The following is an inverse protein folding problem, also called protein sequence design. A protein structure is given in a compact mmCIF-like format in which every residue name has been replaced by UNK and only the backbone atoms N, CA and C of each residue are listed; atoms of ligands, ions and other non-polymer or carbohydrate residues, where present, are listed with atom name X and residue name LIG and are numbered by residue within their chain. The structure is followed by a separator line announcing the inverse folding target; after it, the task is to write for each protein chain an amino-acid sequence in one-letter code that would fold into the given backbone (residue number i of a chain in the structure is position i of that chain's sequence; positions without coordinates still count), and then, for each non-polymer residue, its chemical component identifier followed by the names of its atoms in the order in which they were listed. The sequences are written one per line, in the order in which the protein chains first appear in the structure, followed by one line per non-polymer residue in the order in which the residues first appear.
data_IF_312656874895
#
_entry.id   IF_312656874895
#
_cell.length_a   1.000
_cell.length_b   1.000
_cell.length_c   1.000
_cell.angle_alpha   90.00
_cell.angle_beta   90.00
_cell.angle_gamma   90.00
#
_symmetry.space_group_name_H-M   'P 1'
#
loop_
_entity.id
_entity.type
_entity.pdbx_description
1 polymer ?
#
# COMPACT_ATOMS: atom_id res chain seq x y z
N UNK A 1 46.35 -8.05 -29.73
CA UNK A 1 46.35 -6.60 -29.34
C UNK A 1 45.79 -7.76 -28.23
N UNK A 2 46.69 -7.33 -26.89
CA UNK A 2 46.19 -7.99 -26.07
C UNK A 2 45.22 -8.03 -24.88
N UNK A 3 44.19 -8.63 -24.38
CA UNK A 3 43.43 -8.63 -23.37
C UNK A 3 43.95 -8.12 -22.24
N UNK A 4 43.82 -7.06 -21.67
CA UNK A 4 44.46 -6.97 -20.42
C UNK A 4 43.64 -7.80 -19.37
N UNK A 5 43.58 -8.87 -18.61
CA UNK A 5 43.36 -9.29 -17.59
C UNK A 5 43.13 -8.29 -16.26
N UNK A 6 42.08 -8.00 -16.32
CA UNK A 6 41.32 -7.36 -15.41
C UNK A 6 41.62 -7.99 -13.84
N UNK A 7 42.74 -7.91 -12.98
CA UNK A 7 42.22 -8.12 -11.85
C UNK A 7 41.35 -7.85 -10.60
N UNK A 8 40.96 -8.54 -10.09
CA UNK A 8 39.10 -8.46 -9.08
C UNK A 8 39.86 -7.30 -8.14
N UNK A 9 41.07 -6.99 -8.03
CA UNK A 9 41.73 -5.78 -7.28
C UNK A 9 41.71 -4.28 -7.73
N UNK A 10 41.28 -4.48 -9.22
CA UNK A 10 41.69 -2.86 -9.84
C UNK A 10 39.75 -2.71 -9.43
N UNK A 11 38.54 -3.44 -9.83
CA UNK A 11 37.69 -2.62 -9.54
C UNK A 11 37.17 -2.28 -8.08
N UNK A 12 37.62 -2.61 -7.13
CA UNK A 12 37.86 -2.10 -5.65
C UNK A 12 38.42 -0.98 -5.70
N UNK A 13 40.00 -0.74 -6.01
CA UNK A 13 40.33 0.56 -6.04
C UNK A 13 39.51 1.71 -6.94
N UNK A 14 39.23 1.49 -7.78
CA UNK A 14 38.05 2.48 -8.53
C UNK A 14 37.19 3.06 -7.71
N UNK A 15 36.03 2.60 -6.59
CA UNK A 15 34.98 2.37 -6.13
C UNK A 15 35.37 3.52 -4.83
N UNK A 16 36.83 2.71 -4.30
CA UNK A 16 36.70 3.43 -3.20
C UNK A 16 37.80 4.74 -3.46
N UNK A 17 38.64 5.03 -4.51
CA UNK A 17 38.70 6.47 -5.25
C UNK A 17 37.81 7.79 -5.40
N UNK A 18 36.36 7.59 -5.96
CA UNK A 18 35.01 8.23 -6.34
C UNK A 18 34.61 8.25 -4.62
N UNK A 19 34.80 7.76 -3.89
CA UNK A 19 33.81 7.93 -2.29
C UNK A 19 35.41 9.04 -1.35
N UNK A 20 36.04 9.80 -2.17
CA UNK A 20 36.85 10.35 -1.37
C UNK A 20 37.94 9.79 -0.07
N UNK A 21 37.66 8.76 -0.28
CA UNK A 21 37.97 7.50 0.91
C UNK A 21 39.78 7.97 1.23
N UNK A 22 40.37 7.64 -0.47
CA UNK A 22 41.66 7.78 -0.40
C UNK A 22 42.14 9.14 -1.31
N UNK A 23 42.70 9.43 -0.19
CA UNK A 23 44.14 10.33 -0.83
C UNK A 23 45.36 9.39 -1.24
N UNK A 24 45.58 9.85 -2.33
CA UNK A 24 46.69 8.79 -2.31
C UNK A 24 47.81 8.48 -1.60
N UNK A 25 47.69 9.43 -0.53
CA UNK A 25 49.21 9.13 0.77
C UNK A 25 48.17 8.13 1.25
N UNK A 26 47.12 7.51 1.25
CA UNK A 26 47.25 6.27 1.91
C UNK A 26 47.74 4.82 1.37
N UNK A 27 47.85 4.74 -0.11
CA UNK A 27 47.91 3.25 -0.34
C UNK A 27 49.51 2.95 -0.68
N UNK A 28 50.01 3.49 0.58
CA UNK A 28 51.24 3.11 1.34
C UNK A 28 51.62 2.30 2.48
N UNK A 29 50.22 2.37 2.73
CA UNK A 29 50.17 1.71 4.39
C UNK A 29 49.52 0.02 4.43
N UNK A 30 50.64 -0.71 3.54
CA UNK A 30 51.00 -2.04 4.17
C UNK A 30 50.08 -2.91 4.21
N UNK A 31 49.65 -4.00 4.17
CA UNK A 31 50.06 -5.16 3.95
C UNK A 31 49.60 -5.72 5.74
N UNK A 32 48.71 -5.40 6.14
CA UNK A 32 48.18 -6.27 7.26
C UNK A 32 46.77 -5.56 7.96
N UNK A 33 45.64 -6.64 7.79
CA UNK A 33 45.17 -6.57 8.86
C UNK A 33 43.57 -7.56 8.18
N UNK A 34 43.69 -8.54 8.60
CA UNK A 34 43.30 -9.70 8.94
C UNK A 34 41.87 -9.76 8.46
N UNK A 35 41.36 -10.79 7.58
CA UNK A 35 39.58 -11.39 7.03
C UNK A 35 38.88 -11.21 8.28
N UNK A 36 37.68 -10.51 7.92
CA UNK A 36 36.62 -10.88 8.22
C UNK A 36 36.07 -8.64 8.95
N UNK A 37 36.98 -7.68 8.80
CA UNK A 37 36.53 -6.28 8.92
C UNK A 37 36.10 -5.37 8.13
N UNK A 38 37.50 -6.29 7.15
CA UNK A 38 37.24 -5.57 5.76
C UNK A 38 36.06 -5.70 5.04
N UNK A 39 35.57 -6.92 4.72
CA UNK A 39 33.68 -7.17 4.53
C UNK A 39 33.13 -5.98 5.19
N UNK A 40 33.10 -5.91 6.55
CA UNK A 40 31.72 -5.49 6.87
C UNK A 40 32.05 -3.79 6.69
N UNK A 41 33.66 -3.10 6.58
CA UNK A 41 33.61 -1.82 6.12
C UNK A 41 33.06 -1.44 4.50
N UNK A 42 33.57 -2.72 3.89
CA UNK A 42 33.32 -2.80 2.57
C UNK A 42 31.53 -2.93 1.96
N UNK A 43 30.83 -3.89 2.85
CA UNK A 43 29.45 -3.62 2.75
C UNK A 43 28.90 -2.32 3.53
N UNK A 44 29.47 -1.57 4.46
CA UNK A 44 29.34 -0.22 4.80
C UNK A 44 28.90 1.08 3.59
N UNK A 45 30.34 0.90 2.79
CA UNK A 45 30.38 2.41 1.93
C UNK A 45 29.27 2.25 0.59
N UNK A 46 28.75 1.13 0.34
CA UNK A 46 27.75 0.97 -0.89
C UNK A 46 26.45 2.22 -1.26
N UNK A 47 27.16 3.12 -0.35
CA UNK A 47 25.69 4.32 -0.01
C UNK A 47 26.02 5.60 -0.68
N UNK A 48 27.19 6.03 -1.25
CA UNK A 48 27.19 7.29 -1.73
C UNK A 48 26.70 7.87 -2.93
N UNK A 49 25.97 6.79 -3.75
CA UNK A 49 25.17 7.04 -4.97
C UNK A 49 25.83 7.92 -6.34
N UNK A 50 27.31 7.22 -6.23
CA UNK A 50 28.22 7.67 -7.17
C UNK A 50 28.85 6.59 -8.11
N UNK A 51 29.14 6.99 -9.05
CA UNK A 51 29.37 5.46 -10.22
C UNK A 51 31.13 6.24 -10.64
N UNK A 52 31.46 5.44 -11.06
CA UNK A 52 32.73 5.40 -11.59
C UNK A 52 32.99 5.70 -13.35
N UNK A 53 33.07 7.37 -13.80
CA UNK A 53 32.81 7.61 -15.52
C UNK A 53 34.34 7.13 -15.95
N UNK A 54 35.33 7.41 -15.40
CA UNK A 54 36.63 7.08 -15.83
C UNK A 54 37.84 6.47 -14.79
N UNK A 55 38.46 5.55 -14.67
CA UNK A 55 39.15 4.94 -13.87
C UNK A 55 40.30 5.82 -13.72
N UNK A 56 40.73 5.77 -12.32
CA UNK A 56 42.44 6.60 -11.60
C UNK A 56 43.19 6.15 -12.64
N UNK A 57 44.02 6.82 -12.90
CA UNK A 57 45.75 6.48 -13.66
C UNK A 57 46.72 6.93 -12.81
N UNK A 58 47.38 6.62 -12.42
CA UNK A 58 48.85 6.88 -11.41
C UNK A 58 49.06 8.77 -11.93
N UNK A 59 48.86 9.48 -12.50
CA UNK A 59 48.88 11.00 -12.97
C UNK A 59 47.43 11.44 -13.40
N UNK A 60 46.43 11.31 -13.19
CA UNK A 60 44.89 11.28 -13.63
C UNK A 60 44.08 11.21 -12.72
N UNK A 61 43.27 12.63 -12.12
CA UNK A 61 42.07 12.07 -10.87
C UNK A 61 41.21 11.47 -12.24
N UNK A 62 40.05 10.75 -10.72
CA UNK A 62 39.26 10.20 -11.23
C UNK A 62 37.70 10.75 -11.36
N UNK A 63 36.85 10.41 -12.28
CA UNK A 63 35.80 11.21 -12.55
C UNK A 63 34.81 10.52 -12.67
N UNK A 64 33.92 11.26 -11.50
CA UNK A 64 33.24 10.57 -11.04
C UNK A 64 31.43 10.94 -11.55
N UNK A 65 30.80 10.10 -11.71
CA UNK A 65 29.69 10.45 -12.28
C UNK A 65 28.45 9.83 -11.33
N UNK A 66 27.45 10.35 -11.10
CA UNK A 66 26.27 10.68 -9.99
C UNK A 66 25.47 9.60 -10.54
N UNK A 67 25.38 8.20 -9.73
CA UNK A 67 24.64 7.33 -10.11
C UNK A 67 22.70 8.02 -10.50
N UNK A 68 22.03 6.89 -11.24
CA UNK A 68 20.43 7.19 -11.65
C UNK A 68 19.88 7.50 -10.35
N UNK A 69 18.77 8.27 -10.34
CA UNK A 69 18.18 7.98 -8.95
C UNK A 69 18.98 9.15 -8.17
N UNK A 70 19.68 9.80 -8.53
CA UNK A 70 20.41 10.40 -7.20
C UNK A 70 20.90 11.73 -7.75
N UNK A 71 20.91 12.92 -7.30
CA UNK A 71 21.42 14.21 -7.70
C UNK A 71 22.58 14.89 -6.89
N UNK A 72 23.40 15.96 -7.26
CA UNK A 72 24.68 15.59 -6.81
C UNK A 72 24.37 16.92 -5.79
N UNK A 73 24.65 17.40 -4.48
CA UNK A 73 24.67 18.18 -3.73
C UNK A 73 26.20 19.29 -3.40
N UNK A 74 27.48 18.07 -3.74
CA UNK A 74 28.67 18.88 -2.94
C UNK A 74 29.31 18.98 -4.61
N UNK A 75 29.34 19.97 -5.12
CA UNK A 75 30.28 20.02 -6.26
C UNK A 75 32.39 19.94 -5.79
N UNK A 76 32.92 18.80 -6.63
CA UNK A 76 34.28 19.08 -6.12
C UNK A 76 35.31 20.05 -7.17
N UNK A 77 34.56 19.70 -7.99
CA UNK A 77 35.25 21.00 -9.79
C UNK A 77 34.01 21.15 -10.50
N UNK A 78 34.15 21.63 -11.33
CA UNK A 78 33.21 22.03 -12.59
C UNK A 78 32.73 20.46 -13.58
N UNK A 79 32.88 19.90 -13.31
CA UNK A 79 32.41 18.67 -13.34
C UNK A 79 32.69 17.25 -12.64
N UNK A 80 32.84 17.30 -11.44
CA UNK A 80 33.39 16.28 -10.21
C UNK A 80 31.97 15.92 -8.92
N UNK A 81 31.30 15.21 -8.99
CA UNK A 81 30.67 15.55 -7.28
C UNK A 81 30.96 14.64 -6.37
N UNK A 82 31.00 15.28 -5.26
CA UNK A 82 31.57 14.56 -4.23
C UNK A 82 30.40 14.44 -3.41
N UNK A 83 29.74 14.53 -2.97
CA UNK A 83 28.54 13.64 -2.44
C UNK A 83 26.72 14.00 -3.58
N UNK A 84 26.27 12.65 -4.18
CA UNK A 84 25.39 12.57 -4.49
C UNK A 84 23.88 12.24 -3.56
N UNK A 85 22.55 12.84 -3.20
CA UNK A 85 21.92 12.47 -2.71
C UNK A 85 20.62 12.15 -3.30
N UNK A 86 20.09 10.77 -2.94
CA UNK A 86 19.18 10.20 -3.29
C UNK A 86 17.89 11.17 -3.63
N UNK A 87 17.33 10.83 -5.20
CA UNK A 87 16.17 11.94 -5.72
C UNK A 87 14.91 12.08 -4.55
N UNK A 88 14.76 12.59 -4.33
CA UNK A 88 13.53 12.95 -3.31
C UNK A 88 12.11 12.35 -3.58
N UNK A 89 11.33 11.55 -3.25
CA UNK A 89 10.19 11.05 -3.84
C UNK A 89 8.90 12.22 -3.06
N UNK A 90 8.16 12.24 -4.19
CA UNK A 90 7.17 12.94 -3.68
C UNK A 90 6.27 12.11 -2.69
N UNK A 91 5.52 13.09 -1.55
CA UNK A 91 4.66 12.76 -0.97
C UNK A 91 3.13 12.31 -1.99
N UNK A 92 2.16 11.38 -1.17
CA UNK A 92 1.09 11.14 -1.54
C UNK A 92 0.20 12.74 -1.09
N UNK A 93 -0.62 13.09 -2.50
CA UNK A 93 -1.86 14.20 -3.08
C UNK A 93 -0.73 15.01 -4.04
N UNK A 94 1.00 14.60 -3.99
CA UNK A 94 1.91 15.34 -4.70
C UNK A 94 1.84 14.13 -6.51
N UNK A 95 2.47 15.19 -7.46
CA UNK A 95 3.15 14.28 -8.59
C UNK A 95 4.43 14.83 -9.08
N UNK A 96 4.83 14.09 -9.54
CA UNK A 96 6.50 14.25 -9.97
C UNK A 96 6.06 15.41 -11.44
N UNK A 97 6.57 16.63 -11.34
CA UNK A 97 5.92 17.82 -12.13
C UNK A 97 7.55 17.95 -12.97
N UNK A 98 9.10 18.08 -12.69
CA UNK A 98 9.86 17.62 -13.35
C UNK A 98 10.98 16.07 -12.95
N UNK A 99 11.38 15.64 -13.63
CA UNK A 99 12.16 14.57 -12.70
C UNK A 99 13.61 14.82 -12.66
N UNK A 100 13.97 14.35 -11.73
CA UNK A 100 15.34 14.81 -11.03
C UNK A 100 16.58 14.33 -12.21
N UNK A 101 17.59 15.18 -12.19
CA UNK A 101 18.58 14.86 -13.05
C UNK A 101 19.87 14.74 -12.04
N UNK A 102 20.68 14.83 -12.87
CA UNK A 102 22.03 14.05 -12.18
C UNK A 102 22.57 15.63 -11.32
N UNK A 103 22.26 16.61 -11.51
CA UNK A 103 22.39 17.90 -10.98
C UNK A 103 21.16 19.08 -10.54
N UNK A 104 20.14 17.94 -10.39
CA UNK A 104 18.79 18.50 -9.55
C UNK A 104 17.88 17.39 -9.39
N UNK A 105 17.10 17.63 -7.90
CA UNK A 105 16.47 17.04 -7.31
C UNK A 105 15.21 16.82 -8.25
N UNK A 106 14.21 15.44 -8.04
CA UNK A 106 12.62 15.78 -8.47
C UNK A 106 12.19 16.66 -7.70
N UNK A 107 11.47 17.42 -8.73
CA UNK A 107 10.10 18.86 -8.31
C UNK A 107 9.31 17.81 -8.53
N UNK A 108 8.66 18.26 -7.21
CA UNK A 108 7.17 17.82 -6.46
C UNK A 108 6.13 18.74 -6.87
N UNK A 109 4.46 18.57 -7.08
CA UNK A 109 3.89 19.97 -7.73
C UNK A 109 2.21 18.89 -7.22
N UNK A 110 1.35 19.83 -6.43
CA UNK A 110 0.44 19.34 -5.64
C UNK A 110 -0.52 18.93 -6.65
N UNK A 111 -1.41 17.85 -6.76
CA UNK A 111 -2.80 17.53 -7.42
C UNK A 111 -3.89 18.63 -7.40
N UNK A 112 -4.62 19.07 -8.38
CA UNK A 112 -5.27 19.56 -8.73
C UNK A 112 -6.63 19.18 -7.94
N UNK A 113 -7.43 19.55 -7.48
CA UNK A 113 -9.16 19.90 -6.47
C UNK A 113 -9.82 18.62 -7.87
N UNK A 114 -9.90 17.21 -6.99
CA UNK A 114 -10.40 16.45 -8.15
C UNK A 114 -9.47 15.40 -8.35
N UNK A 115 -8.33 15.53 -8.17
CA UNK A 115 -7.24 14.37 -8.64
C UNK A 115 -6.87 14.12 -7.08
N UNK A 116 -5.91 12.56 -7.20
CA UNK A 116 -5.42 12.24 -5.79
C UNK A 116 -4.36 11.30 -6.50
N UNK A 117 -3.30 11.16 -5.43
CA UNK A 117 -1.91 10.68 -5.83
C UNK A 117 -1.85 9.10 -4.81
N UNK A 118 -1.42 8.56 -4.73
CA UNK A 118 -1.15 7.72 -3.25
C UNK A 118 0.25 7.57 -3.46
N UNK A 119 1.23 7.17 -4.48
CA UNK A 119 2.42 7.07 -4.42
C UNK A 119 3.70 8.03 -5.10
N UNK A 120 2.74 9.43 -5.02
CA UNK A 120 3.17 10.62 -5.68
C UNK A 120 3.92 11.04 -6.48
N UNK A 121 3.59 9.60 -7.93
CA UNK A 121 4.62 9.58 -9.24
C UNK A 121 3.11 10.63 -10.49
N UNK A 122 2.13 10.37 -9.68
CA UNK A 122 1.21 10.83 -10.91
C UNK A 122 0.00 10.93 -10.50
N UNK A 123 -0.87 11.94 -11.01
CA UNK A 123 -2.04 12.61 -10.45
C UNK A 123 -3.16 12.11 -11.02
N UNK A 124 -4.03 11.31 -10.50
CA UNK A 124 -5.02 10.30 -11.11
C UNK A 124 -6.67 11.04 -11.00
N UNK A 125 -7.21 10.76 -11.64
CA UNK A 125 -8.85 11.56 -11.55
C UNK A 125 -9.60 10.65 -10.29
N UNK A 126 -10.35 11.77 -9.08
CA UNK A 126 -11.25 11.11 -8.76
C UNK A 126 -12.16 9.59 -9.30
N UNK A 127 -12.60 9.22 -8.56
CA UNK A 127 -13.81 7.58 -9.40
C UNK A 127 -15.08 8.33 -9.52
N UNK A 128 -15.33 8.44 -10.37
CA UNK A 128 -17.01 9.06 -10.62
C UNK A 128 -17.87 7.68 -10.53
N UNK A 129 -18.79 7.99 -9.39
CA UNK A 129 -19.93 6.81 -9.14
C UNK A 129 -20.62 6.68 -9.93
N UNK A 130 -21.21 5.75 -10.07
CA UNK A 130 -22.53 5.33 -11.07
C UNK A 130 -23.60 6.00 -10.44
N UNK A 131 -24.40 6.36 -11.01
CA UNK A 131 -25.68 6.82 -10.79
C UNK A 131 -26.45 5.83 -9.95
N UNK A 132 -25.67 4.33 -9.46
CA UNK A 132 -26.90 3.61 -8.67
C UNK A 132 -25.98 3.32 -7.61
N UNK A 133 -25.03 3.98 -7.47
CA UNK A 133 -24.00 3.92 -6.42
C UNK A 133 -23.96 5.83 -5.41
N UNK A 134 -23.63 5.79 -4.41
CA UNK A 134 -23.20 6.98 -3.41
C UNK A 134 -21.83 6.62 -2.86
N UNK A 135 -21.39 8.28 -3.01
CA UNK A 135 -20.17 8.25 -2.69
C UNK A 135 -20.44 7.81 -1.22
N UNK A 136 -19.06 6.99 -0.50
CA UNK A 136 -19.17 6.25 0.89
C UNK A 136 -18.45 7.08 1.42
N UNK A 137 -17.36 7.70 1.25
CA UNK A 137 -15.87 7.74 1.43
C UNK A 137 -15.40 9.18 0.27
N UNK A 138 -15.52 10.17 0.90
CA UNK A 138 -15.20 11.60 -0.12
C UNK A 138 -13.65 11.09 -0.40
N UNK A 139 -13.06 11.73 -1.72
CA UNK A 139 -11.72 11.72 -2.39
C UNK A 139 -10.99 12.67 -1.75
N UNK A 140 -9.91 12.38 -1.14
CA UNK A 140 -8.96 13.75 -0.97
C UNK A 140 -7.34 13.79 -1.90
N UNK A 141 -6.75 14.47 -2.00
CA UNK A 141 -4.93 14.49 -2.80
C UNK A 141 -4.76 13.02 -2.32
N UNK A 142 -4.99 12.28 -1.39
CA UNK A 142 -4.00 10.86 -1.08
C UNK A 142 -5.23 9.72 -1.04
N UNK A 143 -6.22 10.33 -1.23
CA UNK A 143 -7.08 9.01 -1.40
C UNK A 143 -7.96 9.10 -2.68
N UNK A 144 -8.68 8.30 -3.01
CA UNK A 144 -9.56 8.33 -4.03
C UNK A 144 -10.90 8.16 -3.96
N UNK A 145 -12.20 8.52 -3.98
CA UNK A 145 -13.19 8.73 -3.58
C UNK A 145 -13.72 6.88 -3.95
N UNK A 146 -14.39 6.42 -2.83
CA UNK A 146 -15.37 5.55 -2.31
C UNK A 146 -16.44 5.39 -2.81
N UNK A 147 -16.75 4.44 -4.07
CA UNK A 147 -18.35 4.44 -3.93
C UNK A 147 -19.06 3.09 -3.51
N UNK A 148 -20.08 3.28 -2.92
CA UNK A 148 -20.76 2.25 -2.32
C UNK A 148 -22.01 2.23 -3.07
N UNK A 149 -23.07 0.85 -2.59
CA UNK A 149 -24.35 0.61 -2.73
C UNK A 149 -24.86 1.75 -1.79
N UNK A 150 -26.22 2.28 -2.06
CA UNK A 150 -26.86 2.88 -1.31
C UNK A 150 -27.56 1.83 -0.59
N UNK A 151 -27.64 2.31 1.36
CA UNK A 151 -28.23 1.15 2.22
C UNK A 151 -29.53 0.68 1.84
N UNK A 152 -29.74 -0.37 1.67
CA UNK A 152 -31.47 -0.96 1.30
C UNK A 152 -31.64 -0.97 2.39
N UNK A 153 -31.98 -0.01 3.16
CA UNK A 153 -32.94 0.25 4.70
C UNK A 153 -34.06 0.15 4.62
N UNK A 154 -34.96 -0.26 3.22
CA UNK A 154 -36.54 0.00 2.82
C UNK A 154 -36.49 -1.78 3.27
N UNK A 155 -35.25 -2.96 2.98
CA UNK A 155 -35.59 -4.56 2.99
C UNK A 155 -35.56 -4.96 4.34
N UNK A 156 -34.53 -4.55 5.04
CA UNK A 156 -35.19 -4.52 6.97
C UNK A 156 -35.92 -4.08 7.11
N UNK A 157 -37.09 -3.37 7.11
CA UNK A 157 -38.15 -2.60 7.41
C UNK A 157 -39.07 -3.63 7.12
N UNK A 158 -38.72 -4.36 5.52
CA UNK A 158 -40.36 -5.35 5.07
C UNK A 158 -39.66 -6.32 5.52
N UNK A 159 -39.11 -7.02 5.83
CA UNK A 159 -38.25 -8.34 6.43
C UNK A 159 -39.13 -8.10 8.26
N UNK A 160 -38.81 -7.36 8.81
CA UNK A 160 -39.29 -7.23 10.24
C UNK A 160 -41.34 -7.00 9.93
N UNK A 161 -41.83 -6.64 9.03
CA UNK A 161 -42.92 -6.67 9.12
C UNK A 161 -43.37 -7.78 8.61
N UNK A 162 -42.89 -8.63 7.39
CA UNK A 162 -43.40 -9.84 7.13
C UNK A 162 -43.12 -11.22 8.12
N UNK A 163 -42.03 -10.96 9.02
CA UNK A 163 -41.96 -11.92 10.01
C UNK A 163 -42.92 -11.83 11.52
N UNK A 164 -43.59 -10.09 11.52
CA UNK A 164 -44.24 -9.97 12.26
C UNK A 164 -45.76 -10.80 12.00
N UNK A 165 -45.74 -10.39 10.84
CA UNK A 165 -47.25 -10.73 10.39
C UNK A 165 -47.25 -11.90 10.40
N UNK A 166 -46.17 -13.25 9.95
CA UNK A 166 -46.24 -14.44 10.27
C UNK A 166 -46.47 -14.72 11.40
N UNK A 167 -45.70 -14.41 12.30
CA UNK A 167 -46.26 -14.57 13.94
C UNK A 167 -47.62 -14.54 14.27
N UNK A 168 -47.72 -12.97 13.87
CA UNK A 168 -49.78 -12.82 14.19
C UNK A 168 -50.32 -13.90 13.74
N UNK A 169 -50.34 -14.31 12.24
CA UNK A 169 -51.10 -15.36 12.25
C UNK A 169 -50.92 -16.69 12.68
N UNK A 170 -49.52 -16.99 12.80
CA UNK A 170 -49.67 -18.85 13.58
C UNK A 170 -50.14 -18.76 14.90
N UNK A 171 -50.09 -17.32 15.75
CA UNK A 171 -50.62 -17.30 16.90
C UNK A 171 -52.44 -17.50 16.81
N UNK A 172 -52.96 -16.59 15.59
CA UNK A 172 -54.44 -16.95 15.66
C UNK A 172 -54.64 -18.20 15.39
N UNK A 173 -53.81 -18.87 14.48
CA UNK A 173 -54.01 -19.98 13.78
C UNK A 173 -54.19 -21.11 14.88
N UNK A 174 -52.92 -21.03 16.02
CA UNK A 174 -53.18 -21.96 16.97
C UNK A 174 -53.81 -21.40 18.14
N UNK A 175 -54.63 -20.35 18.27
CA UNK A 175 -55.64 -19.87 18.99
C UNK A 175 -57.10 -20.41 19.02
N UNK A 176 -57.32 -20.55 17.39
CA UNK A 176 -58.81 -21.05 16.27
C UNK A 176 -58.40 -22.62 16.55
N UNK A 177 -57.48 -23.50 16.93
CA UNK A 177 -57.26 -24.79 16.76
C UNK A 177 -57.58 -25.07 17.68
N UNK A 178 -56.72 -24.58 19.17
CA UNK A 178 -57.15 -24.50 20.71
C UNK A 178 -58.87 -24.50 20.89
N UNK A 179 -59.04 -23.45 20.55
CA UNK A 179 -60.70 -23.33 20.83
C UNK A 179 -61.58 -24.19 20.29
N UNK A 180 -61.50 -24.79 19.16
CA UNK A 180 -61.67 -25.87 18.01
C UNK A 180 -61.63 -27.39 19.04
N UNK A 181 -60.06 -27.36 19.60
CA UNK A 181 -60.27 -28.55 20.12
C UNK A 181 -60.94 -28.55 21.61
N UNK A 182 -61.15 -27.13 22.07
CA UNK A 182 -61.22 -27.63 23.51
C UNK A 182 -62.96 -27.42 23.71
N UNK A 183 -64.10 -26.79 21.93
CA UNK A 183 -65.07 -27.29 21.74
C UNK A 183 -65.57 -28.15 21.55
N UNK A 184 -64.77 -29.21 20.39
CA UNK A 184 -64.90 -30.42 20.46
C UNK A 184 -64.85 -31.38 21.19
N UNK A 185 -64.07 -31.11 22.81
CA UNK A 185 -64.45 -32.38 23.80
C UNK A 185 -65.20 -31.73 24.77
N UNK A 186 -65.20 -30.31 25.07
CA UNK A 186 -66.80 -30.58 25.57
C UNK A 186 -67.95 -30.29 24.95
N UNK A 187 -68.15 -30.98 24.02
CA UNK A 187 -68.92 -32.05 22.74
C UNK A 187 -69.02 -33.20 23.48
N UNK A 188 -68.11 -34.00 22.96
CA UNK A 188 -67.83 -34.87 23.28
C UNK A 188 -67.86 -35.40 24.64
N UNK A 189 -67.70 -34.60 25.66
CA UNK A 189 -68.45 -34.70 26.91
C UNK A 189 -69.57 -34.85 27.20
N UNK A 190 -70.25 -33.84 26.48
CA UNK A 190 -71.59 -33.91 26.68
C UNK A 190 -72.19 -34.95 26.08
N UNK A 191 -71.78 -35.39 24.73
CA UNK A 191 -72.38 -36.59 24.29
C UNK A 191 -72.06 -37.88 25.16
N UNK A 192 -70.91 -38.15 25.83
CA UNK A 192 -70.66 -39.27 26.70
C UNK A 192 -71.69 -39.06 27.98
N UNK A 193 -72.42 -37.96 28.53
CA UNK A 193 -72.93 -38.12 29.51
C UNK A 193 -74.17 -38.45 28.74
N UNK A 194 -74.53 -38.52 28.05
CA UNK A 194 -76.01 -39.26 27.70
C UNK A 194 -76.17 -40.47 27.65
N UNK A 195 -74.80 -41.04 27.04
CA UNK A 195 -74.52 -42.83 27.04
C UNK A 195 -74.74 -43.49 28.27
N UNK A 196 -73.97 -42.91 29.11
CA UNK A 196 -74.11 -42.81 30.66
C UNK A 196 -75.74 -43.16 31.30
N UNK A 197 -76.64 -42.49 31.00
CA UNK A 197 -77.97 -42.22 31.48
C UNK A 197 -78.94 -43.50 30.51
N UNK A 198 -78.75 -43.89 29.69
CA UNK A 198 -79.51 -44.74 28.80
C UNK A 198 -78.72 -45.75 29.05
N UNK A 199 -77.77 -46.76 30.01
CA UNK A 199 -77.38 -48.09 30.56
C UNK A 199 -77.99 -48.10 32.26
N UNK A 200 -78.69 -47.15 32.64
CA UNK A 200 -79.18 -46.63 34.22
C UNK A 200 -80.88 -46.97 33.78
N UNK A 201 -81.56 -47.31 33.01
CA UNK A 201 -82.95 -47.67 33.15
C UNK A 201 -83.42 -49.10 33.01
#
# INVERSE_FOLDING_TARGET
TSFPSVEPLGLLLDILCCNQVINIDFLHLKTSFYTNVFWFWFFGFLGHGLSVKQNCTATTDTVCDVLNGYHCKGLIDSNGCSLAEKHSQCAAGQRIKEPGTSTSDTVCEDCEPGFFSKDGVNCTAWTICSESQIIVEEGNSTSDVVCGSAPRHRYGLISFVVLFLIIAICLVITGIVKACKYHLTSVKSAHSAQHLQSLTC
#
